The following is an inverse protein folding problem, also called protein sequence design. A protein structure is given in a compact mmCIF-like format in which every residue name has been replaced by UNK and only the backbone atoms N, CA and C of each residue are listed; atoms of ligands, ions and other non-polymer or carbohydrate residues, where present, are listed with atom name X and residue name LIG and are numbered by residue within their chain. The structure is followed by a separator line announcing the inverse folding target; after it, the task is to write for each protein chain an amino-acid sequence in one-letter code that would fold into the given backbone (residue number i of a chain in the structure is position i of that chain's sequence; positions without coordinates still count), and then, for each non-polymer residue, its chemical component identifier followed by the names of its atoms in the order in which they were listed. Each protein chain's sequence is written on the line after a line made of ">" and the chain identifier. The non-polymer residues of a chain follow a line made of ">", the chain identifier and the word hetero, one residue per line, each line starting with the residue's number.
data_IF_701973326986
#
_entry.id   IF_701973326986
#
_cell.length_a   1.000
_cell.length_b   1.000
_cell.length_c   1.000
_cell.angle_alpha   90.00
_cell.angle_beta   90.00
_cell.angle_gamma   90.00
#
_symmetry.space_group_name_H-M   'P 1'
#
loop_
_entity.id
_entity.type
_entity.pdbx_description
1 polymer ?
#
# COMPACT_ATOMS: atom_id res chain seq x y z
N UNK A 1 -17.50 13.60 -13.00
CA UNK A 1 -17.44 12.30 -12.77
C UNK A 1 -15.82 11.33 -13.15
N UNK A 2 -15.44 11.08 -12.24
CA UNK A 2 -13.87 10.33 -12.31
C UNK A 2 -14.41 8.71 -12.75
N UNK A 3 -14.02 8.24 -13.94
CA UNK A 3 -14.26 7.28 -14.58
C UNK A 3 -13.31 6.25 -13.62
N UNK A 4 -14.39 5.39 -12.80
CA UNK A 4 -13.39 4.70 -12.13
C UNK A 4 -12.85 3.47 -12.70
N UNK A 5 -11.81 3.22 -13.20
CA UNK A 5 -10.77 2.41 -14.30
C UNK A 5 -11.21 1.21 -12.88
N UNK A 6 -11.75 0.55 -13.64
CA UNK A 6 -12.36 -1.02 -13.14
C UNK A 6 -11.16 -2.23 -13.50
N UNK A 7 -10.13 -2.54 -12.48
CA UNK A 7 -9.37 -3.78 -13.05
C UNK A 7 -9.90 -4.82 -13.51
N UNK A 8 -9.54 -5.29 -14.95
CA UNK A 8 -9.65 -6.86 -15.10
C UNK A 8 -9.57 -7.90 -13.81
N UNK A 9 -8.48 -7.82 -12.91
CA UNK A 9 -7.74 -8.65 -12.42
C UNK A 9 -7.52 -8.23 -10.61
N UNK A 10 -8.16 -8.43 -10.20
CA UNK A 10 -7.91 -7.98 -8.45
C UNK A 10 -7.80 -9.19 -7.51
N UNK A 11 -6.82 -9.34 -6.75
CA UNK A 11 -6.80 -10.94 -5.89
C UNK A 11 -7.26 -10.18 -4.65
N UNK A 12 -7.97 -10.25 -3.77
CA UNK A 12 -8.34 -10.28 -2.64
C UNK A 12 -7.58 -11.60 -1.65
N UNK A 13 -8.08 -11.69 -0.47
CA UNK A 13 -7.63 -12.65 0.77
C UNK A 13 -8.50 -12.50 1.63
N UNK A 14 -9.37 -14.18 1.94
CA UNK A 14 -10.49 -13.95 2.66
C UNK A 14 -10.17 -15.38 3.31
N UNK A 15 -11.74 -14.98 4.68
CA UNK A 15 -11.75 -16.35 5.75
C UNK A 15 -12.64 -16.39 5.84
N UNK A 16 -13.61 -17.47 5.72
CA UNK A 16 -15.20 -17.90 5.88
C UNK A 16 -15.01 -18.76 7.14
N UNK A 17 -15.80 -18.91 8.35
CA UNK A 17 -16.27 -19.85 8.98
C UNK A 17 -15.12 -19.98 9.95
N UNK A 18 -14.23 -19.15 10.34
CA UNK A 18 -13.03 -19.11 11.35
C UNK A 18 -12.03 -20.54 10.28
N UNK A 19 -11.87 -20.73 8.92
CA UNK A 19 -10.96 -21.00 8.34
C UNK A 19 -9.80 -20.65 7.74
N UNK A 20 -8.80 -20.77 7.38
CA UNK A 20 -7.18 -20.37 7.53
C UNK A 20 -7.26 -19.47 5.81
N UNK A 21 -6.83 -18.14 6.26
CA UNK A 21 -7.37 -17.24 4.74
C UNK A 21 -6.69 -17.94 3.46
N UNK A 22 -7.39 -17.58 2.44
CA UNK A 22 -6.90 -18.28 1.28
C UNK A 22 -6.96 -16.83 0.15
N UNK A 23 -6.57 -17.20 -1.21
CA UNK A 23 -6.54 -15.81 -2.43
C UNK A 23 -7.71 -16.19 -2.70
N UNK A 24 -8.28 -15.33 -3.35
CA UNK A 24 -9.69 -15.55 -4.16
C UNK A 24 -9.48 -14.16 -5.61
N UNK A 25 -9.34 -14.73 -6.35
CA UNK A 25 -10.05 -13.67 -8.13
C UNK A 25 -10.97 -13.16 -8.01
N UNK A 26 -11.21 -11.55 -8.13
CA UNK A 26 -12.61 -10.51 -7.68
C UNK A 26 -13.12 -10.89 -9.53
N UNK A 27 -13.90 -11.00 -9.70
CA UNK A 27 -14.70 -10.99 -11.26
C UNK A 27 -15.76 -10.47 -10.62
N UNK A 28 -16.35 -9.05 -10.97
CA UNK A 28 -16.81 -8.01 -10.35
C UNK A 28 -17.02 -7.78 -9.06
N UNK A 29 -18.22 -7.98 -8.14
CA UNK A 29 -18.31 -7.73 -7.01
C UNK A 29 -18.40 -9.56 -6.17
N UNK A 30 -17.94 -10.58 -7.44
CA UNK A 30 -17.81 -12.15 -6.81
C UNK A 30 -16.41 -12.39 -6.67
N UNK A 31 -16.02 -13.28 -5.26
CA UNK A 31 -14.35 -13.46 -4.77
C UNK A 31 -14.84 -15.10 -5.22
N UNK A 32 -13.87 -15.64 -5.81
CA UNK A 32 -13.95 -16.75 -6.29
C UNK A 32 -12.36 -17.17 -6.20
N UNK A 33 -12.19 -18.13 -5.08
CA UNK A 33 -11.29 -19.09 -4.35
C UNK A 33 -10.05 -19.38 -5.92
N UNK A 34 -8.79 -18.86 -6.03
CA UNK A 34 -8.08 -19.25 -6.66
C UNK A 34 -8.16 -20.71 -7.11
N UNK A 35 -8.21 -21.77 -5.58
CA UNK A 35 -8.28 -22.89 -5.81
C UNK A 35 -9.07 -23.71 -6.69
N UNK A 36 -10.37 -22.91 -7.20
CA UNK A 36 -11.46 -23.18 -7.32
C UNK A 36 -11.26 -23.14 -8.80
N UNK A 37 -10.24 -23.03 -9.64
CA UNK A 37 -9.75 -22.04 -10.76
C UNK A 37 -8.91 -23.34 -11.23
N UNK A 38 -8.51 -24.11 -10.49
CA UNK A 38 -7.67 -25.58 -11.21
C UNK A 38 -8.62 -25.98 -12.43
N UNK A 39 -9.80 -26.45 -12.79
CA UNK A 39 -9.92 -27.04 -13.74
C UNK A 39 -10.39 -26.35 -15.05
N UNK A 40 -10.49 -25.04 -15.17
CA UNK A 40 -10.09 -23.95 -16.26
C UNK A 40 -8.65 -23.79 -16.68
N UNK A 41 -7.96 -23.45 -15.57
CA UNK A 41 -6.35 -22.94 -15.66
C UNK A 41 -5.84 -24.69 -16.44
N UNK A 42 -6.08 -26.12 -16.14
CA UNK A 42 -5.89 -27.14 -16.62
C UNK A 42 -6.94 -27.12 -18.01
N UNK A 43 -7.89 -26.69 -18.32
CA UNK A 43 -8.13 -27.03 -19.82
C UNK A 43 -7.95 -25.86 -20.85
N UNK A 44 -6.94 -24.58 -20.15
CA UNK A 44 -6.17 -23.84 -20.62
C UNK A 44 -5.44 -24.09 -21.00
N UNK A 45 -4.69 -24.78 -20.42
CA UNK A 45 -3.00 -25.67 -20.19
C UNK A 45 -2.34 -24.48 -20.02
N UNK A 46 -2.77 -24.07 -18.84
CA UNK A 46 -2.09 -22.74 -17.77
C UNK A 46 -1.52 -23.25 -16.63
N UNK A 47 -0.57 -22.81 -16.03
CA UNK A 47 0.05 -23.09 -14.53
C UNK A 47 -0.73 -22.45 -13.97
N UNK A 48 -1.09 -22.92 -12.55
CA UNK A 48 -1.48 -22.52 -11.63
C UNK A 48 -1.14 -23.25 -10.35
N UNK A 49 -0.18 -22.79 -9.31
CA UNK A 49 0.06 -22.97 -8.12
C UNK A 49 0.10 -22.27 -7.06
N UNK A 50 0.35 -22.60 -5.75
CA UNK A 50 0.63 -21.91 -4.46
C UNK A 50 -1.00 -21.47 -3.96
N UNK A 51 -2.53 -22.20 -4.11
CA UNK A 51 -3.82 -21.44 -4.09
C UNK A 51 -3.73 -21.61 -3.05
N UNK A 52 -3.17 -22.18 -2.41
CA UNK A 52 -3.81 -22.28 -0.13
C UNK A 52 -3.44 -21.14 0.39
N UNK A 53 -2.76 -20.41 -0.17
CA UNK A 53 -2.74 -19.16 0.80
C UNK A 53 -1.81 -17.57 0.02
N UNK A 54 -2.13 -16.66 0.04
CA UNK A 54 -1.76 -15.59 -0.54
C UNK A 54 -0.46 -15.62 -0.60
N UNK A 55 0.47 -16.10 0.58
CA UNK A 55 1.65 -15.87 0.23
C UNK A 55 2.54 -17.22 -0.33
N UNK A 56 1.73 -18.42 -0.73
CA UNK A 56 2.24 -19.02 -1.49
C UNK A 56 1.94 -19.33 -3.35
N UNK A 57 0.86 -18.21 -3.21
CA UNK A 57 0.54 -17.72 -4.58
C UNK A 57 1.58 -16.58 -5.35
N UNK A 58 2.12 -16.36 -4.53
CA UNK A 58 2.82 -15.15 -4.44
C UNK A 58 4.30 -15.27 -4.70
N UNK A 59 4.51 -16.38 -3.69
CA UNK A 59 5.79 -17.07 -3.98
C UNK A 59 5.97 -17.83 -5.48
N UNK A 60 5.00 -17.99 -6.12
CA UNK A 60 4.86 -18.67 -7.39
C UNK A 60 4.42 -17.40 -8.25
N UNK A 61 4.57 -16.28 -8.01
CA UNK A 61 4.21 -14.98 -8.65
C UNK A 61 4.25 -15.16 -10.13
N UNK A 62 5.97 -15.66 -10.91
CA UNK A 62 6.69 -15.47 -11.84
C UNK A 62 5.16 -16.87 -13.12
N UNK A 63 4.58 -17.72 -12.27
CA UNK A 63 4.02 -18.63 -13.13
C UNK A 63 2.77 -18.29 -13.04
N UNK A 64 2.55 -17.85 -11.83
CA UNK A 64 0.48 -17.29 -11.53
C UNK A 64 -0.01 -16.53 -12.80
N UNK A 65 1.08 -14.97 -12.20
CA UNK A 65 0.52 -13.81 -12.69
C UNK A 65 -0.29 -13.51 -14.26
N UNK A 66 0.09 -14.19 -15.50
CA UNK A 66 -0.04 -14.75 -16.81
C UNK A 66 -1.35 -15.21 -16.88
N UNK A 67 -1.15 -16.44 -16.02
CA UNK A 67 -2.48 -17.31 -15.60
C UNK A 67 -4.02 -16.51 -14.57
N UNK A 68 -3.60 -15.98 -14.02
CA UNK A 68 -4.45 -15.53 -13.36
C UNK A 68 -5.12 -14.27 -14.08
N UNK A 69 -4.35 -13.61 -15.05
CA UNK A 69 -5.03 -12.40 -15.85
C UNK A 69 -5.95 -12.77 -16.89
N UNK A 70 -5.36 -14.06 -17.09
CA UNK A 70 -6.14 -15.13 -18.70
C UNK A 70 -7.26 -15.56 -17.96
N UNK A 71 -7.04 -16.35 -16.83
CA UNK A 71 -8.52 -16.88 -16.30
C UNK A 71 -9.75 -15.49 -15.51
N UNK A 72 -9.57 -14.75 -15.55
CA UNK A 72 -9.94 -13.35 -15.59
C UNK A 72 -11.07 -13.37 -16.35
N UNK A 73 -9.93 -13.19 -17.38
CA UNK A 73 -10.46 -12.64 -19.00
C UNK A 73 -11.10 -13.85 -19.31
N UNK A 74 -10.89 -15.06 -18.94
CA UNK A 74 -11.68 -16.43 -19.69
C UNK A 74 -12.92 -16.40 -18.79
N UNK A 75 -13.07 -16.16 -17.81
CA UNK A 75 -14.47 -16.20 -16.92
C UNK A 75 -15.19 -15.44 -16.79
N UNK A 76 -15.07 -14.08 -17.12
CA UNK A 76 -15.69 -12.45 -17.38
C UNK A 76 -16.72 -12.87 -19.01
N UNK A 77 -15.59 -13.80 -19.63
CA UNK A 77 -16.56 -14.31 -21.43
C UNK A 77 -17.57 -14.91 -20.57
N UNK A 78 -17.21 -16.50 -20.57
CA UNK A 78 -18.00 -17.56 -20.57
C UNK A 78 -18.69 -17.63 -18.86
N UNK A 79 -18.90 -16.60 -18.02
CA UNK A 79 -19.49 -16.39 -16.78
C UNK A 79 -18.92 -17.68 -15.70
N UNK A 80 -19.14 -17.25 -14.74
CA UNK A 80 -18.86 -18.30 -13.17
C UNK A 80 -19.96 -18.90 -12.85
N UNK A 81 -20.15 -20.15 -12.99
CA UNK A 81 -21.01 -21.32 -12.46
C UNK A 81 -20.62 -22.07 -11.22
N UNK A 82 -19.47 -21.68 -10.75
CA UNK A 82 -18.95 -22.08 -9.28
C UNK A 82 -19.17 -21.52 -8.06
N UNK A 83 -18.63 -21.95 -7.13
CA UNK A 83 -19.15 -21.48 -5.56
C UNK A 83 -18.12 -19.82 -6.08
N UNK A 84 -18.98 -18.88 -5.37
CA UNK A 84 -18.65 -17.75 -4.90
C UNK A 84 -18.66 -17.24 -3.63
N UNK A 85 -17.63 -16.77 -3.03
CA UNK A 85 -18.27 -15.84 -2.02
C UNK A 85 -18.62 -14.52 -1.96
N UNK A 86 -20.02 -14.06 -1.06
CA UNK A 86 -20.08 -12.90 -0.91
C UNK A 86 -19.57 -11.99 -0.43
N UNK A 87 -18.66 -11.17 0.02
CA UNK A 87 -17.75 -10.12 0.68
C UNK A 87 -18.32 -10.10 2.38
N UNK A 88 -19.85 -9.80 2.03
CA UNK A 88 -20.21 -9.78 3.25
C UNK A 88 -20.36 -10.95 4.73
N UNK A 89 -20.35 -12.08 3.94
CA UNK A 89 -20.31 -13.41 4.65
C UNK A 89 -18.45 -13.58 5.14
N UNK A 90 -17.53 -13.13 4.83
CA UNK A 90 -16.18 -13.25 4.69
C UNK A 90 -15.51 -12.69 5.48
N UNK A 91 -14.67 -12.50 5.56
CA UNK A 91 -13.42 -11.63 6.47
C UNK A 91 -12.25 -11.32 5.59
N UNK A 92 -12.28 -10.35 4.84
CA UNK A 92 -11.52 -9.49 3.91
C UNK A 92 -9.64 -9.89 5.15
N UNK A 93 -8.93 -10.25 4.57
CA UNK A 93 -7.49 -9.71 5.41
C UNK A 93 -6.55 -9.56 4.13
N UNK A 94 -5.93 -8.77 4.78
CA UNK A 94 -4.09 -7.86 3.49
C UNK A 94 -4.04 -9.06 2.49
N UNK A 95 -3.95 -8.60 1.29
CA UNK A 95 -3.87 -9.51 0.04
C UNK A 95 -3.05 -10.19 -0.40
N UNK A 96 -1.68 -9.68 0.83
CA UNK A 96 0.07 -9.73 0.97
C UNK A 96 0.09 -10.63 2.14
N UNK A 97 1.60 -11.09 1.72
CA UNK A 97 2.11 -11.50 3.26
C UNK A 97 3.42 -11.49 3.30
N UNK A 98 3.96 -10.59 4.20
CA UNK A 98 5.24 -9.57 3.54
C UNK A 98 6.30 -10.44 4.74
N UNK A 99 7.63 -10.99 3.92
CA UNK A 99 8.59 -11.20 5.07
C UNK A 99 9.28 -10.09 5.48
N UNK A 100 9.18 -8.48 4.45
CA UNK A 100 9.77 -7.52 5.24
C UNK A 100 8.93 -6.42 4.25
N UNK A 101 8.89 -5.13 5.14
CA UNK A 101 8.20 -3.96 5.14
C UNK A 101 8.87 -2.71 5.02
N UNK A 102 9.07 -1.98 3.83
CA UNK A 102 10.16 -1.05 3.80
C UNK A 102 9.10 0.38 3.68
N UNK A 103 9.42 1.59 4.09
CA UNK A 103 8.69 2.75 4.41
C UNK A 103 9.57 4.12 3.65
N UNK A 104 9.27 4.44 2.51
CA UNK A 104 10.15 5.52 2.04
C UNK A 104 9.34 6.92 2.32
N UNK A 105 10.21 7.55 3.52
CA UNK A 105 10.29 8.85 3.99
C UNK A 105 10.09 10.28 3.22
N UNK A 106 8.80 10.66 2.81
CA UNK A 106 9.57 12.52 2.48
C UNK A 106 9.74 12.28 1.05
N UNK A 107 8.80 12.01 0.29
CA UNK A 107 8.75 11.19 -0.78
C UNK A 107 7.86 11.94 -2.18
N UNK A 108 7.39 12.79 -1.51
CA UNK A 108 5.93 13.45 -2.29
C UNK A 108 6.22 15.04 -2.35
N UNK A 109 6.48 15.68 -3.55
CA UNK A 109 6.71 17.36 -3.22
C UNK A 109 5.69 18.23 -2.64
N UNK A 110 4.43 17.94 -2.45
CA UNK A 110 3.25 18.40 -2.24
C UNK A 110 3.51 17.94 -0.85
N UNK A 111 3.75 17.06 0.03
CA UNK A 111 3.86 16.74 1.25
C UNK A 111 5.57 17.31 2.00
N UNK A 112 6.36 17.43 1.25
CA UNK A 112 7.49 18.05 1.41
C UNK A 112 7.20 20.05 1.38
N UNK A 113 6.34 20.54 0.31
CA UNK A 113 6.06 21.87 0.48
C UNK A 113 5.21 21.95 1.69
N UNK A 114 4.12 21.69 2.12
CA UNK A 114 3.20 21.34 3.11
C UNK A 114 4.09 21.53 4.54
N UNK A 115 4.92 20.49 4.86
CA UNK A 115 5.93 20.63 5.67
C UNK A 115 6.91 21.87 5.88
N UNK A 116 7.01 22.42 5.04
CA UNK A 116 7.44 24.11 4.97
C UNK A 116 6.84 24.92 5.27
N UNK A 117 5.51 25.24 4.90
CA UNK A 117 4.59 25.87 5.48
C UNK A 117 4.54 26.09 6.99
N UNK A 118 3.77 24.76 7.54
CA UNK A 118 3.88 24.42 8.76
C UNK A 118 4.76 24.79 9.57
N UNK A 119 6.08 24.89 9.55
CA UNK A 119 7.23 25.44 9.87
C UNK A 119 7.84 26.72 9.98
N UNK A 120 7.27 27.08 8.36
CA UNK A 120 7.78 28.92 8.41
C UNK A 120 7.51 29.63 10.01
N UNK A 121 8.07 30.47 10.20
CA UNK A 121 8.01 31.59 11.22
C UNK A 121 6.79 32.46 11.00
N UNK A 122 5.56 32.82 11.54
CA UNK A 122 4.55 33.44 11.69
C UNK A 122 4.97 34.70 10.71
N UNK A 123 4.35 35.33 9.40
CA UNK A 123 4.68 36.30 8.83
C UNK A 123 5.50 35.94 7.41
N UNK A 124 6.64 34.93 7.43
CA UNK A 124 7.13 34.63 5.72
C UNK A 124 6.36 34.51 4.77
N UNK A 125 6.56 35.18 4.03
CA UNK A 125 6.23 35.23 2.61
C UNK A 125 5.90 34.36 2.15
N UNK A 126 4.37 33.64 1.75
CA UNK A 126 4.34 32.14 1.03
C UNK A 126 5.62 31.63 -0.13
N UNK A 127 5.37 32.97 -0.80
CA UNK A 127 6.77 32.52 -2.22
C UNK A 127 7.98 32.16 -1.46
N UNK A 128 8.28 32.79 -0.84
CA UNK A 128 10.05 32.24 -0.24
C UNK A 128 9.68 31.32 0.58
N UNK A 129 9.16 30.35 1.07
CA UNK A 129 8.70 29.29 1.77
C UNK A 129 8.61 28.45 0.82
N UNK A 130 7.92 28.81 -0.62
CA UNK A 130 7.76 27.80 -1.58
C UNK A 130 9.53 27.59 -2.39
N UNK A 131 9.84 28.79 -2.82
CA UNK A 131 11.08 28.50 -3.04
C UNK A 131 12.37 27.98 -2.32
N UNK A 132 12.13 28.24 -1.06
CA UNK A 132 13.20 27.10 0.23
C UNK A 132 12.29 25.38 -0.10
N UNK A 133 11.53 25.31 -0.31
CA UNK A 133 10.83 23.86 -0.22
C UNK A 133 11.25 23.32 -2.05
N UNK A 134 11.12 24.03 -2.96
CA UNK A 134 11.59 23.89 -4.12
C UNK A 134 12.99 23.45 -4.05
N UNK A 135 13.67 24.07 -3.80
CA UNK A 135 15.30 24.20 -3.54
C UNK A 135 15.77 22.74 -2.68
N UNK A 136 14.92 22.90 -1.83
CA UNK A 136 15.11 21.08 -0.91
C UNK A 136 14.65 19.79 -1.62
N UNK A 137 13.70 20.11 -2.33
CA UNK A 137 12.87 19.18 -3.13
C UNK A 137 13.82 18.54 -4.75
N UNK A 138 14.35 19.57 -4.88
CA UNK A 138 15.28 19.30 -6.11
C UNK A 138 16.56 18.70 -5.48
N UNK A 139 17.31 19.39 -4.06
CA UNK A 139 18.37 18.58 -3.55
C UNK A 139 18.62 16.99 -3.59
N UNK A 140 16.84 16.85 -2.94
CA UNK A 140 16.46 15.83 -2.64
C UNK A 140 16.13 14.71 -3.56
N UNK A 141 15.61 15.51 -4.67
CA UNK A 141 15.88 14.64 -6.30
C UNK A 141 17.44 13.78 -6.41
N UNK A 142 17.93 14.95 -6.35
CA UNK A 142 19.81 14.33 -6.57
C UNK A 142 20.55 13.88 -5.65
N UNK A 143 19.67 13.06 -4.44
CA UNK A 143 20.00 12.34 -3.51
C UNK A 143 19.51 10.82 -3.26
N UNK A 144 19.17 9.90 -2.58
CA UNK A 144 19.00 8.69 -2.20
C UNK A 144 17.64 9.00 -2.01
N UNK A 145 16.93 8.04 -1.55
CA UNK A 145 15.77 7.45 -0.97
C UNK A 145 15.94 7.37 0.45
N UNK A 146 14.88 7.79 1.37
CA UNK A 146 15.56 7.86 3.11
C UNK A 146 14.15 6.76 3.38
N UNK A 147 14.30 5.42 3.58
CA UNK A 147 13.79 4.22 4.05
C UNK A 147 13.65 3.43 5.47
N UNK A 148 12.75 3.49 6.14
CA UNK A 148 12.64 3.05 7.58
C UNK A 148 12.13 1.51 6.91
N UNK A 149 12.19 0.97 7.68
CA UNK A 149 11.93 -1.11 8.32
C UNK A 149 10.29 -0.30 8.69
N UNK A 150 9.41 -1.73 8.36
CA UNK A 150 8.11 -1.85 9.39
C UNK A 150 8.39 -2.90 9.32
N UNK A 151 7.73 -3.68 10.37
CA UNK A 151 7.14 -5.11 10.87
C UNK A 151 5.89 -5.91 10.21
N UNK A 152 5.98 -6.81 9.69
CA UNK A 152 4.99 -7.51 9.36
C UNK A 152 3.66 -7.85 10.61
N UNK A 153 4.14 -7.82 11.67
CA UNK A 153 3.10 -7.59 12.91
C UNK A 153 2.09 -6.34 12.92
N UNK A 154 2.23 -5.41 11.76
CA UNK A 154 1.77 -3.91 12.23
C UNK A 154 0.84 -4.46 10.89
N UNK A 155 0.53 -5.13 10.25
CA UNK A 155 -0.56 -5.26 9.50
C UNK A 155 -1.78 -5.68 9.84
N UNK A 156 -3.11 -4.53 8.65
CA UNK A 156 -4.41 -4.61 9.36
C UNK A 156 -5.21 -4.45 8.74
N UNK A 157 -6.37 -5.54 8.45
CA UNK A 157 -7.24 -6.16 7.47
C UNK A 157 -7.96 -4.84 6.85
N UNK A 158 -8.34 -4.89 5.69
CA UNK A 158 -9.19 -3.30 4.76
C UNK A 158 -10.00 -3.41 5.45
N UNK A 159 -11.16 -3.77 6.40
CA UNK A 159 -12.66 -3.76 6.86
C UNK A 159 -12.12 -4.03 8.13
N UNK A 160 -10.96 -4.33 9.27
CA UNK A 160 -10.74 -4.33 10.44
C UNK A 160 -10.78 -3.56 11.49
N UNK A 161 -11.03 -3.27 12.87
CA UNK A 161 -10.96 -2.20 13.65
C UNK A 161 -9.37 -1.78 14.32
N UNK A 162 -8.87 -0.66 14.27
CA UNK A 162 -7.58 -0.42 14.89
C UNK A 162 -7.69 0.26 16.11
N UNK A 163 -6.98 -0.47 17.12
CA UNK A 163 -6.64 0.11 17.95
C UNK A 163 -5.92 0.88 18.62
N UNK A 164 -6.01 2.39 18.88
CA UNK A 164 -5.23 3.44 19.00
C UNK A 164 -4.00 2.83 20.67
N UNK A 165 -3.25 2.60 20.17
CA UNK A 165 -2.06 2.88 21.60
C UNK A 165 -2.47 3.68 22.93
N UNK A 166 -2.31 2.88 23.84
CA UNK A 166 -2.75 4.24 24.85
C UNK A 166 -1.41 4.93 25.28
N UNK A 167 -0.16 4.93 24.51
CA UNK A 167 1.06 5.66 24.97
C UNK A 167 0.90 6.94 23.38
N UNK A 168 0.06 6.99 22.89
CA UNK A 168 -0.04 7.89 21.77
C UNK A 168 -1.25 8.82 21.67
N UNK A 169 -1.01 9.83 21.40
CA UNK A 169 -2.47 10.50 21.16
C UNK A 169 -1.81 11.82 19.72
N UNK A 170 -1.00 11.26 18.79
CA UNK A 170 -0.83 11.81 17.59
C UNK A 170 -0.67 10.58 16.94
N UNK A 171 -1.86 10.15 16.80
CA UNK A 171 -2.19 8.91 15.76
C UNK A 171 -2.34 9.12 14.03
N UNK A 172 -1.53 9.30 13.86
CA UNK A 172 -1.73 9.93 11.87
C UNK A 172 -1.74 9.35 10.94
N UNK A 173 -2.07 9.47 9.97
CA UNK A 173 -2.39 8.58 8.52
C UNK A 173 -1.70 9.10 7.82
N UNK A 174 -1.16 8.16 6.49
CA UNK A 174 -0.68 8.34 5.64
C UNK A 174 -1.06 7.06 4.24
N UNK A 175 -2.03 7.83 3.67
CA UNK A 175 -2.28 6.85 2.25
C UNK A 175 -0.65 6.55 1.18
N UNK A 176 -1.03 5.57 0.56
CA UNK A 176 0.50 5.58 0.27
C UNK A 176 0.28 4.28 -0.99
N UNK A 177 1.10 4.18 -2.30
CA UNK A 177 0.65 2.78 -3.07
C UNK A 177 1.44 2.15 -2.35
N UNK A 178 1.53 0.79 -2.10
CA UNK A 178 2.05 -0.10 -1.55
C UNK A 178 2.44 -1.45 -3.07
N UNK A 179 3.75 -1.45 -3.12
CA UNK A 179 4.13 -2.19 -4.13
C UNK A 179 4.81 -3.54 -3.68
N UNK A 180 4.46 -4.89 -4.22
CA UNK A 180 4.94 -5.91 -3.95
C UNK A 180 5.63 -6.69 -5.02
N UNK A 181 6.75 -7.40 -4.29
CA UNK A 181 7.80 -7.97 -4.89
C UNK A 181 7.59 -9.41 -5.50
N UNK A 182 7.87 -9.77 -6.85
CA UNK A 182 7.18 -11.02 -7.23
C UNK A 182 8.47 -11.88 -7.32
N UNK A 183 9.47 -11.50 -7.10
CA UNK A 183 11.08 -12.66 -7.28
C UNK A 183 11.58 -11.99 -6.43
N UNK A 184 12.83 -12.82 -5.86
CA UNK A 184 14.14 -12.37 -5.59
C UNK A 184 14.86 -11.33 -6.55
N UNK A 185 15.13 -10.34 -5.61
CA UNK A 185 15.83 -9.09 -6.40
C UNK A 185 17.00 -8.52 -5.46
N UNK A 186 18.37 -8.15 -6.42
CA UNK A 186 19.18 -7.71 -5.52
C UNK A 186 20.61 -7.20 -6.85
N UNK A 187 20.69 -5.96 -6.47
CA UNK A 187 21.49 -5.24 -7.32
C UNK A 187 20.90 -4.90 -8.40
N UNK A 188 19.29 -4.68 -8.27
CA UNK A 188 18.31 -4.35 -9.78
C UNK A 188 18.61 -3.35 -10.24
N UNK A 189 18.57 -2.73 -11.51
CA UNK A 189 18.70 -1.58 -12.15
C UNK A 189 17.36 -0.66 -12.13
N UNK A 190 17.34 0.37 -12.18
CA UNK A 190 16.00 1.19 -12.39
C UNK A 190 15.35 0.84 -13.75
N UNK A 191 15.89 0.32 -14.69
CA UNK A 191 15.42 -0.36 -15.80
C UNK A 191 14.70 -1.57 -15.65
N UNK A 192 15.40 -2.38 -15.37
CA UNK A 192 15.05 -4.05 -14.58
C UNK A 192 14.05 -3.99 -13.82
N UNK A 193 13.46 -3.25 -13.00
CA UNK A 193 12.83 -3.59 -11.57
C UNK A 193 11.38 -3.40 -11.86
N UNK A 194 11.09 -3.01 -13.13
CA UNK A 194 9.26 -3.43 -13.57
C UNK A 194 9.01 -4.84 -13.17
N UNK A 195 10.49 -5.63 -14.21
CA UNK A 195 9.80 -7.12 -13.84
C UNK A 195 9.74 -7.46 -12.75
N UNK A 196 9.73 -7.41 -11.37
CA UNK A 196 10.29 -7.27 -9.97
C UNK A 196 8.71 -7.44 -9.28
N UNK A 197 8.26 -6.01 -10.22
CA UNK A 197 6.70 -6.20 -9.35
C UNK A 197 5.98 -7.34 -9.36
N UNK A 198 4.93 -7.74 -8.31
CA UNK A 198 3.90 -8.78 -8.49
C UNK A 198 2.97 -7.66 -8.96
N UNK A 199 2.49 -6.43 -8.23
CA UNK A 199 1.62 -5.70 -8.45
C UNK A 199 1.64 -5.08 -7.30
N UNK A 200 0.35 -4.07 -6.92
CA UNK A 200 0.10 -2.76 -5.87
C UNK A 200 -1.02 -2.70 -5.33
N UNK A 201 -1.27 -2.54 -4.27
CA UNK A 201 -2.00 -2.61 -2.86
C UNK A 201 -2.33 -0.97 -2.57
N UNK A 202 -3.62 -1.05 -1.75
CA UNK A 202 -3.33 0.60 -1.23
C UNK A 202 -2.69 0.18 0.11
N UNK A 203 -2.18 1.22 0.88
CA UNK A 203 -1.39 1.11 1.79
C UNK A 203 -1.88 2.28 2.83
N UNK A 204 -1.94 2.25 4.12
CA UNK A 204 -2.23 3.37 5.50
C UNK A 204 -0.85 3.52 5.96
N UNK A 205 0.40 3.90 6.42
CA UNK A 205 1.57 4.14 7.10
C UNK A 205 1.12 5.22 8.81
N UNK A 206 0.19 4.43 8.84
CA UNK A 206 -0.12 5.22 10.28
C UNK A 206 1.21 5.15 11.28
N UNK A 207 1.40 6.80 11.76
CA UNK A 207 2.36 7.25 12.63
C UNK A 207 2.24 7.80 13.79
N UNK A 208 2.80 7.31 14.49
CA UNK A 208 2.67 8.08 16.03
C UNK A 208 3.23 9.37 16.39
N UNK A 209 3.31 10.34 15.65
CA UNK A 209 3.91 11.85 15.51
C UNK A 209 4.62 12.17 16.53
N UNK A 210 4.02 11.97 17.94
CA UNK A 210 4.89 12.02 19.48
C UNK A 210 6.22 10.93 19.65
N UNK A 211 6.07 9.99 18.99
CA UNK A 211 7.16 8.65 18.89
C UNK A 211 7.82 8.55 18.29
N UNK A 212 7.82 9.30 17.04
CA UNK A 212 9.08 9.62 15.91
C UNK A 212 10.55 9.88 16.48
N UNK A 213 10.28 11.00 17.69
CA UNK A 213 11.92 11.68 18.23
C UNK A 213 11.59 11.09 19.30
N UNK A 214 12.56 10.48 20.04
CA UNK A 214 12.96 9.69 21.06
C UNK A 214 13.10 10.83 22.14
N UNK A 215 12.14 11.16 23.30
CA UNK A 215 12.47 11.94 24.47
C UNK A 215 14.10 11.47 25.14
N UNK A 216 14.52 10.56 25.03
CA UNK A 216 15.66 9.98 25.53
C UNK A 216 16.47 8.82 25.12
N UNK A 217 17.68 9.31 25.54
CA UNK A 217 18.25 10.42 24.97
C UNK A 217 18.41 11.21 23.39
N UNK A 218 17.89 12.28 23.25
CA UNK A 218 17.82 13.32 21.87
C UNK A 218 18.81 12.84 21.15
N UNK A 219 19.90 12.64 21.28
CA UNK A 219 21.41 12.34 20.18
C UNK A 219 20.88 11.44 19.63
N UNK A 220 20.15 10.41 19.78
CA UNK A 220 19.54 9.24 18.86
C UNK A 220 18.56 9.31 17.37
N UNK A 221 17.77 10.84 17.52
CA UNK A 221 17.30 10.93 16.76
C UNK A 221 15.83 9.92 16.55
N UNK A 222 15.70 9.77 15.17
CA UNK A 222 14.14 8.89 14.87
C UNK A 222 13.90 7.38 15.55
N UNK A 223 12.78 7.03 15.74
CA UNK A 223 12.97 5.60 16.51
C UNK A 223 11.35 5.40 15.31
N UNK A 224 11.37 4.70 14.60
CA UNK A 224 10.81 4.39 13.48
C UNK A 224 9.36 3.24 13.99
N UNK A 225 10.51 2.48 14.61
CA UNK A 225 9.93 0.98 15.72
C UNK A 225 8.77 1.50 16.26
N UNK A 226 9.39 2.64 16.98
CA UNK A 226 8.32 3.23 18.11
C UNK A 226 6.86 3.49 17.49
N UNK A 227 7.20 4.41 16.57
CA UNK A 227 6.48 5.60 15.79
C UNK A 227 5.21 4.50 15.08
N UNK A 228 5.83 3.59 14.54
CA UNK A 228 4.97 2.85 13.21
C UNK A 228 4.87 1.43 12.99
N UNK A 229 5.21 0.70 13.97
CA UNK A 229 5.16 -1.25 13.96
C UNK A 229 3.88 -1.39 15.20
N UNK A 230 3.44 -0.70 15.61
CA UNK A 230 2.24 -0.91 16.99
C UNK A 230 1.30 -1.88 16.01
N UNK A 231 0.94 -2.89 16.76
CA UNK A 231 -0.48 -3.50 16.07
C UNK A 231 -1.30 -3.10 14.93
N UNK A 232 -1.60 -3.62 14.11
CA UNK A 232 -2.94 -2.30 13.48
C UNK A 232 -2.11 -1.24 12.62
N UNK A 233 -1.04 -1.03 12.91
CA UNK A 233 -0.49 0.51 12.19
C UNK A 233 -0.50 0.53 10.51
N UNK A 234 -0.29 -1.10 9.96
CA UNK A 234 -0.07 -0.68 8.35
C UNK A 234 -1.69 -1.46 8.00
N UNK A 235 -3.00 -0.96 7.51
CA UNK A 235 -3.50 -1.29 7.02
C UNK A 235 -3.78 -1.12 5.66
N UNK A 236 -3.52 -2.47 5.08
CA UNK A 236 -3.25 -3.02 3.91
C UNK A 236 -4.69 -3.57 3.18
N UNK A 237 -4.49 -3.44 1.63
CA UNK A 237 -5.54 -3.84 0.54
C UNK A 237 -6.74 -3.04 0.63
N UNK A 238 -8.09 -2.86 -0.53
CA UNK A 238 -8.56 -4.41 -0.27
C UNK A 238 -7.97 -5.80 -1.22
N UNK A 239 -7.20 -5.30 -1.91
CA UNK A 239 -6.49 -6.19 -3.22
C UNK A 239 -5.50 -5.95 -4.01
N UNK A 240 -4.59 -6.55 -4.08
CA UNK A 240 -3.39 -6.95 -4.86
C UNK A 240 -4.07 -6.92 -6.48
N UNK A 241 -3.59 -5.65 -6.90
CA UNK A 241 -3.45 -5.50 -8.64
C UNK A 241 -2.55 -5.66 -9.11
N UNK A 242 -2.34 -6.90 -9.93
CA UNK A 242 -1.15 -7.31 -10.82
C UNK A 242 -0.79 -6.23 -11.79
N UNK A 243 0.67 -6.46 -11.69
CA UNK A 243 1.17 -4.99 -12.14
C UNK A 243 1.04 -4.69 -13.72
N UNK A 244 0.30 -6.32 -14.65
CA UNK A 244 0.22 -6.17 -16.18
C UNK A 244 -1.19 -5.04 -16.04
N UNK A 245 -1.65 -5.25 -15.05
CA UNK A 245 -3.20 -4.36 -15.21
C UNK A 245 -3.10 -3.22 -14.96
N UNK A 246 -2.35 -2.22 -14.41
CA UNK A 246 -1.78 -1.02 -14.32
C UNK A 246 -0.99 -0.35 -15.71
N UNK A 247 -1.62 0.63 -16.27
CA UNK A 247 -0.90 0.88 -17.84
C UNK A 247 -0.07 2.25 -17.04
N UNK A 248 -0.14 3.04 -16.33
CA UNK A 248 0.42 4.34 -15.89
C UNK A 248 0.61 4.25 -14.29
N UNK A 249 1.79 3.83 -13.68
CA UNK A 249 1.91 4.34 -12.37
C UNK A 249 1.60 5.80 -11.65
N UNK A 250 1.86 6.77 -13.37
CA UNK A 250 2.49 8.34 -12.94
C UNK A 250 0.23 8.83 -12.64
N UNK A 251 -0.62 7.99 -12.94
CA UNK A 251 -1.80 8.30 -13.37
C UNK A 251 -2.64 8.07 -12.09
N UNK A 252 -1.77 7.09 -10.80
CA UNK A 252 -2.74 6.74 -9.76
C UNK A 252 -3.41 7.82 -9.08
N UNK A 253 -4.16 7.97 -8.48
CA UNK A 253 -4.71 8.86 -7.79
C UNK A 253 -5.06 8.56 -5.91
N UNK A 254 -4.55 9.01 -5.41
CA UNK A 254 -4.17 8.16 -3.74
C UNK A 254 -5.49 9.39 -3.46
N UNK A 255 -6.46 8.43 -2.28
CA UNK A 255 -7.23 9.51 -1.41
C UNK A 255 -7.29 9.48 0.12
N UNK A 256 -7.36 9.99 1.02
CA UNK A 256 -7.40 9.20 2.40
C UNK A 256 -8.77 10.57 3.30
N UNK A 257 -9.91 9.81 3.71
CA UNK A 257 -10.85 10.55 4.54
C UNK A 257 -10.96 10.06 5.87
N UNK A 258 -11.42 11.23 6.79
CA UNK A 258 -11.62 11.06 7.98
C UNK A 258 -12.75 11.20 8.33
N UNK A 259 -13.07 10.75 8.84
CA UNK A 259 -14.95 10.77 9.01
C UNK A 259 -16.06 11.35 7.77
N UNK A 260 -15.50 11.07 6.74
CA UNK A 260 -16.12 11.30 5.19
C UNK A 260 -15.62 12.75 4.79
N UNK A 261 -14.16 13.70 5.81
CA UNK A 261 -13.43 14.36 5.06
C UNK A 261 -12.89 14.15 4.59
N UNK A 262 -12.02 14.64 3.31
CA UNK A 262 -11.18 14.25 2.55
C UNK A 262 -9.83 14.89 3.00
N UNK A 263 -9.48 14.11 4.02
CA UNK A 263 -7.75 14.88 4.34
C UNK A 263 -6.88 14.47 3.33
N UNK A 264 -6.31 13.92 2.27
CA UNK A 264 -5.05 13.71 1.14
C UNK A 264 -6.08 13.17 -0.21
N UNK A 265 -5.42 13.75 -0.72
CA UNK A 265 -5.76 13.82 -2.38
C UNK A 265 -4.69 14.26 -3.35
N UNK A 266 -3.97 13.33 -3.84
CA UNK A 266 -2.92 13.40 -4.79
C UNK A 266 -2.61 12.02 -5.99
N UNK A 267 -2.11 12.58 -6.67
CA UNK A 267 -1.67 11.72 -7.75
C UNK A 267 0.06 10.99 -7.43
N UNK A 268 0.20 9.92 -8.10
CA UNK A 268 1.90 9.23 -7.74
C UNK A 268 2.60 9.93 -8.69
N UNK A 269 1.80 10.69 -9.44
CA UNK A 269 3.11 11.40 -10.03
C UNK A 269 3.84 12.57 -9.23
N UNK A 270 3.30 12.86 -8.23
CA UNK A 270 3.89 13.53 -7.26
C UNK A 270 4.85 13.27 -6.21
N UNK A 271 5.62 11.87 -6.56
CA UNK A 271 6.24 10.81 -6.22
C UNK A 271 7.81 11.99 -6.71
N UNK A 272 8.51 11.80 -5.42
CA UNK A 272 10.00 12.32 -5.59
C UNK A 272 11.11 11.26 -6.41
N UNK A 273 10.61 10.19 -5.87
CA UNK A 273 11.83 8.87 -6.29
C UNK A 273 10.61 8.01 -6.83
N UNK A 274 10.26 7.41 -8.30
CA UNK A 274 9.54 6.23 -8.41
C UNK A 274 9.73 5.39 -7.76
N UNK A 275 8.74 4.31 -8.03
CA UNK A 275 8.73 2.94 -7.23
C UNK A 275 9.67 1.74 -7.77
N UNK A 276 10.65 2.74 -9.10
CA UNK A 276 11.41 1.33 -10.02
C UNK A 276 12.63 2.34 -8.89
N UNK A 277 13.18 3.42 -8.73
CA UNK A 277 14.22 3.83 -8.09
C UNK A 277 13.96 3.24 -6.49
N UNK A 278 13.08 3.18 -6.00
CA UNK A 278 13.11 2.58 -4.63
C UNK A 278 13.20 1.56 -4.63
N UNK A 279 13.23 0.45 -5.85
CA UNK A 279 13.50 -0.89 -5.60
C UNK A 279 14.69 -1.02 -5.71
N UNK A 280 15.45 -0.56 -6.99
CA UNK A 280 16.69 -0.59 -7.83
C UNK A 280 17.72 0.13 -6.08
N UNK A 281 17.16 0.79 -5.63
CA UNK A 281 18.22 1.50 -4.17
C UNK A 281 17.68 0.09 -3.12
N UNK A 282 16.69 0.01 -2.38
CA UNK A 282 16.26 -1.15 -1.31
C UNK A 282 17.54 -2.36 -2.08
N UNK A 283 17.19 -2.97 -3.31
CA UNK A 283 17.86 -4.40 -3.51
C UNK A 283 19.13 -4.07 -3.86
N UNK A 284 19.85 -2.46 -3.83
CA UNK A 284 21.50 -2.35 -3.99
C UNK A 284 21.77 -2.61 -2.44
N UNK A 285 21.27 -2.55 -1.41
CA UNK A 285 20.98 -2.60 0.47
C UNK A 285 20.66 -3.84 1.08
N UNK A 286 19.79 -4.65 0.54
CA UNK A 286 19.30 -5.89 0.81
C UNK A 286 18.59 -6.57 -0.40
N UNK A 287 18.70 -7.91 0.53
CA UNK A 287 17.94 -8.67 -1.02
C UNK A 287 16.20 -8.62 -0.53
N UNK A 288 15.60 -8.54 -1.56
CA UNK A 288 14.31 -8.40 -1.92
C UNK A 288 13.59 -10.08 -2.23
N UNK A 289 12.57 -10.14 -1.58
CA UNK A 289 11.89 -11.91 -1.70
C UNK A 289 10.79 -11.58 -2.50
N UNK A 290 9.67 -12.09 -2.58
CA UNK A 290 8.62 -12.49 -3.34
C UNK A 290 7.45 -12.13 -2.42
N UNK A 291 6.42 -11.26 -2.19
CA UNK A 291 5.89 -10.83 -1.11
C UNK A 291 6.27 -9.57 -0.32
N UNK A 292 7.48 -9.84 0.14
CA UNK A 292 8.03 -7.88 0.50
C UNK A 292 7.01 -7.01 0.25
N UNK A 293 6.88 -5.90 0.90
CA UNK A 293 6.16 -4.76 0.74
C UNK A 293 6.80 -3.57 0.88
N UNK A 294 6.84 -2.38 -0.25
CA UNK A 294 7.31 -1.39 -0.03
C UNK A 294 5.87 -0.34 -0.13
N UNK A 295 5.55 0.31 0.64
CA UNK A 295 5.47 1.11 1.57
C UNK A 295 6.30 3.23 0.24
N UNK A 296 5.74 3.37 -0.56
CA UNK A 296 5.67 4.22 -1.58
C UNK A 296 6.13 6.11 -1.13
N UNK A 297 6.10 6.27 0.64
CA UNK A 297 5.50 7.32 1.17
C UNK A 297 4.39 8.15 0.72
N UNK A 298 3.76 9.16 1.55
CA UNK A 298 2.31 9.55 1.52
C UNK A 298 2.47 10.96 1.21
N UNK A 299 1.04 11.42 0.15
CA UNK A 299 0.95 13.03 -0.45
C UNK A 299 0.84 13.81 1.13
N UNK A 300 0.67 14.98 0.63
CA UNK A 300 0.48 16.33 1.86
C UNK A 300 -0.89 16.25 2.22
N UNK A 301 -1.44 16.67 3.09
CA UNK A 301 -2.95 16.17 4.05
C UNK A 301 -2.92 15.55 5.31
N UNK A 302 -1.46 15.47 6.13
CA UNK A 302 -1.17 14.92 7.52
C UNK A 302 -2.21 15.22 8.48
N UNK A 303 -2.53 14.75 9.48
CA UNK A 303 -3.46 15.06 10.77
C UNK A 303 -2.42 15.89 11.36
N UNK A 304 -1.40 16.06 11.83
CA UNK A 304 -0.49 17.09 11.43
C UNK A 304 -0.06 18.62 11.10
N UNK A 305 -0.84 18.32 9.69
CA UNK A 305 -1.60 20.05 9.30
C UNK A 305 -2.41 20.89 10.00
N UNK A 306 -3.66 19.63 10.30
CA UNK A 306 -4.80 20.42 10.87
C UNK A 306 -4.77 20.37 11.60
N UNK A 307 -3.54 19.78 12.75
CA UNK A 307 -3.63 19.62 14.33
C UNK A 307 -5.07 19.03 14.80
N UNK A 308 -5.44 18.00 13.56
CA UNK A 308 -6.15 16.35 14.17
C UNK A 308 -5.11 15.61 14.05
N UNK A 309 -5.60 14.74 14.64
CA UNK A 309 -5.18 13.11 14.88
C UNK A 309 -6.51 12.49 14.97
N UNK A 310 -6.08 10.95 14.73
CA UNK A 310 -7.00 9.50 14.91
C UNK A 310 -7.69 9.52 16.27
N UNK A 311 -8.22 9.49 16.68
CA UNK A 311 -9.39 9.54 17.78
C UNK A 311 -10.10 8.21 17.84
N UNK A 312 -10.56 7.75 19.26
CA UNK A 312 -11.30 6.24 19.28
C UNK A 312 -12.57 6.99 18.74
N UNK A 313 -13.71 6.40 18.09
CA UNK A 313 -14.80 6.28 17.38
C UNK A 313 -14.57 6.75 15.45
N UNK A 314 -13.54 7.10 15.24
CA UNK A 314 -13.30 7.85 14.16
C UNK A 314 -13.04 6.87 13.04
N UNK A 315 -13.44 7.09 11.63
CA UNK A 315 -13.52 5.92 10.39
C UNK A 315 -12.81 7.01 9.42
N UNK A 316 -11.33 6.10 9.47
CA UNK A 316 -10.28 6.29 7.90
C UNK A 316 -10.89 5.28 6.91
N UNK A 317 -10.79 6.20 5.72
CA UNK A 317 -10.88 5.72 4.37
C UNK A 317 -9.34 5.87 3.73
N UNK A 318 -9.01 5.05 3.13
CA UNK A 318 -7.81 5.30 1.89
C UNK A 318 -8.25 4.36 0.91
N UNK A 319 -7.45 4.98 -0.25
CA UNK A 319 -8.15 4.58 -1.39
C UNK A 319 -7.15 4.27 -2.43
N UNK A 320 -7.05 4.15 -3.75
CA UNK A 320 -6.89 4.60 -4.60
C UNK A 320 -7.70 4.04 -5.93
N UNK A 321 -7.37 4.62 -7.01
CA UNK A 321 -8.36 4.77 -8.30
C UNK A 321 -8.19 3.33 -8.63
N UNK A 322 -9.49 2.70 -8.57
CA UNK A 322 -9.53 1.34 -9.35
C UNK A 322 -8.98 0.43 -8.22
N UNK A 323 -8.50 0.47 -7.32
CA UNK A 323 -7.63 -0.65 -6.51
C UNK A 323 -8.76 -0.98 -5.33
N UNK A 324 -10.28 -0.38 -5.21
CA UNK A 324 -10.94 -0.06 -4.15
C UNK A 324 -10.38 0.65 -2.79
N UNK A 325 -11.18 0.38 -1.94
CA UNK A 325 -10.83 1.26 -0.49
C UNK A 325 -10.64 0.70 0.74
N UNK A 326 -9.63 1.04 1.87
CA UNK A 326 -10.38 0.45 2.76
C UNK A 326 -11.04 0.76 3.68
N UNK A 327 -11.64 0.65 5.02
CA UNK A 327 -12.73 1.19 5.91
C UNK A 327 -11.54 0.60 6.98
N UNK A 328 -11.48 1.53 8.15
CA UNK A 328 -11.28 1.21 9.30
C UNK A 328 -11.35 1.93 10.15
N UNK A 329 -12.22 0.94 11.31
CA UNK A 329 -12.88 1.93 12.36
C UNK A 329 -11.46 1.78 13.67
N UNK A 330 -12.04 2.84 14.35
CA UNK A 330 -10.81 3.47 15.08
C UNK A 330 -11.68 3.48 16.75
N UNK A 331 -10.64 2.25 17.68
CA UNK A 331 -11.29 2.62 18.80
C UNK A 331 -9.92 2.87 20.39
#
# INVERSE_FOLDING_TARGET
>A
MHNTQQFACRIGNFSVAGCAPFPALMIGEQAIPVSALHPHAQALNLPLSGTHSIAALIENWPFNQSTLVQLAKHIERIGWAGPTLLPGAAVMHPPVSPRQVFCTIGNYRSQLIEAFHDKAPAGTPSNETDSAAKAFIEKRRQGEPYICSKLPSALLGPTSTFSIAPHTTMADWEVELGVVIAKPARHVTVREARDYVAGFTVVNDITFRDRVFRADPPGFGTDWLQAKDAPGCLPTGPYLIPADCVADLGQLHLSLRLNGETMQSESTSDMIFSVYEQIAYLSSKVQLWAGDLICTGSPAGFGAHYGCYIGSGDELQASIGGFGSQHITCT
#
